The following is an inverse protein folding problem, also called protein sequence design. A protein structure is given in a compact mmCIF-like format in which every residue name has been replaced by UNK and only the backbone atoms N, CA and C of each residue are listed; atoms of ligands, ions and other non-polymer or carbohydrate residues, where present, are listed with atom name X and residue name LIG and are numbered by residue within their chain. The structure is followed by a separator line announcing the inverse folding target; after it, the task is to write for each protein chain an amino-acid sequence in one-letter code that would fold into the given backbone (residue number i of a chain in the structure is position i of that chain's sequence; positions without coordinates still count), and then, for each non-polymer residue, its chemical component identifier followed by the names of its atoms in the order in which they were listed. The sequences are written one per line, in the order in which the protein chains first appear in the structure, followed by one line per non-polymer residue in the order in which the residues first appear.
data_IF_018888676037
#
_entry.id   IF_018888676037
#
_cell.length_a   1.000
_cell.length_b   1.000
_cell.length_c   1.000
_cell.angle_alpha   90.00
_cell.angle_beta   90.00
_cell.angle_gamma   90.00
#
_symmetry.space_group_name_H-M   'P 1'
#
loop_
_entity.id
_entity.type
_entity.pdbx_description
1 polymer ?
#
# COMPACT_ATOMS: atom_id res chain seq x y z
N UNK A 1 -23.96 -0.98 -14.46
CA UNK A 1 -23.33 -2.88 -13.38
C UNK A 1 -22.77 -2.21 -12.13
N UNK A 2 -23.20 -3.26 -10.86
CA UNK A 2 -22.14 -2.80 -9.42
C UNK A 2 -21.18 -3.16 -9.59
N UNK A 3 -20.19 -3.58 -9.97
CA UNK A 3 -18.72 -4.01 -10.17
C UNK A 3 -17.58 -2.80 -9.67
N UNK A 4 -17.08 -3.39 -8.54
CA UNK A 4 -15.46 -2.54 -8.42
C UNK A 4 -14.72 -3.30 -9.46
N UNK A 5 -14.28 -1.76 -9.89
CA UNK A 5 -12.74 -3.03 -10.84
C UNK A 5 -11.46 -2.68 -9.96
N UNK A 6 -10.45 -3.52 -10.38
CA UNK A 6 -9.19 -3.95 -9.99
C UNK A 6 -8.51 -3.84 -11.20
N UNK A 7 -7.34 -3.26 -11.42
CA UNK A 7 -6.73 -2.62 -12.34
C UNK A 7 -5.04 -2.54 -12.11
N UNK A 8 -4.79 -4.00 -12.84
CA UNK A 8 -2.96 -4.53 -12.61
C UNK A 8 -2.61 -2.69 -13.38
N UNK A 9 -1.36 -1.85 -12.82
CA UNK A 9 -0.84 -0.84 -13.74
C UNK A 9 0.48 -0.28 -12.67
N UNK A 10 1.37 -1.02 -13.38
CA UNK A 10 2.76 -0.78 -12.90
C UNK A 10 3.56 0.90 -13.43
N UNK A 11 3.25 0.69 -14.55
CA UNK A 11 3.75 2.30 -15.33
C UNK A 11 3.09 3.62 -15.44
N UNK A 12 4.02 4.64 -15.58
CA UNK A 12 3.13 6.18 -15.31
C UNK A 12 1.99 5.93 -16.53
N UNK A 13 2.41 5.55 -17.77
CA UNK A 13 1.38 5.71 -18.58
C UNK A 13 0.32 4.66 -18.12
N UNK A 14 0.50 3.66 -17.80
CA UNK A 14 -0.88 2.42 -17.38
C UNK A 14 -1.37 2.93 -16.17
N UNK A 15 -0.86 3.81 -15.24
CA UNK A 15 -1.57 4.25 -14.11
C UNK A 15 -2.37 5.46 -14.76
N UNK A 16 -1.69 6.17 -15.59
CA UNK A 16 -2.59 7.42 -16.38
C UNK A 16 -3.92 6.77 -17.30
N UNK A 17 -3.95 5.77 -18.39
CA UNK A 17 -4.58 5.13 -19.23
C UNK A 17 -5.68 4.42 -17.87
N UNK A 18 -5.45 4.05 -16.91
CA UNK A 18 -6.48 3.41 -16.04
C UNK A 18 -7.43 4.47 -15.22
N UNK A 19 -6.90 5.44 -14.50
CA UNK A 19 -7.38 6.86 -14.44
C UNK A 19 -8.14 7.53 -15.53
N UNK A 20 -7.73 7.98 -16.39
CA UNK A 20 -8.42 7.92 -18.09
C UNK A 20 -9.66 7.32 -17.74
N UNK A 21 -9.80 5.99 -18.08
CA UNK A 21 -10.81 5.12 -17.97
C UNK A 21 -11.74 5.42 -16.98
N UNK A 22 -11.10 5.18 -15.78
CA UNK A 22 -12.15 5.86 -14.76
C UNK A 22 -12.99 6.96 -14.90
N UNK A 23 -12.04 7.97 -14.96
CA UNK A 23 -12.91 8.97 -15.20
C UNK A 23 -13.81 9.17 -16.28
N UNK A 24 -13.83 8.52 -17.74
CA UNK A 24 -14.88 9.02 -18.59
C UNK A 24 -16.04 7.77 -18.24
N UNK A 25 -15.37 6.92 -17.23
CA UNK A 25 -17.00 6.09 -16.60
C UNK A 25 -17.37 6.57 -15.64
N UNK A 26 -16.74 7.03 -14.76
CA UNK A 26 -17.42 8.25 -13.91
C UNK A 26 -18.73 9.71 -14.37
N UNK A 27 -18.04 9.85 -15.75
CA UNK A 27 -18.27 10.90 -16.46
C UNK A 27 -19.82 10.06 -16.87
N UNK A 28 -19.84 9.32 -17.64
CA UNK A 28 -21.08 9.20 -18.26
C UNK A 28 -22.01 8.24 -17.40
N UNK A 29 -21.62 7.78 -16.45
CA UNK A 29 -22.87 6.86 -15.19
C UNK A 29 -23.14 7.59 -14.16
N UNK A 30 -22.68 9.08 -14.23
CA UNK A 30 -22.90 9.66 -13.17
C UNK A 30 -21.79 9.49 -11.61
N UNK A 31 -22.37 10.68 -10.60
CA UNK A 31 -21.63 10.00 -8.91
C UNK A 31 -22.09 8.70 -8.17
N UNK A 32 -21.04 8.49 -7.77
CA UNK A 32 -21.30 6.88 -7.07
C UNK A 32 -20.23 6.51 -6.05
N UNK A 33 -20.18 6.42 -5.13
CA UNK A 33 -18.93 5.55 -4.55
C UNK A 33 -18.62 4.18 -5.17
N UNK A 34 -17.62 3.99 -5.57
CA UNK A 34 -16.89 2.82 -6.73
C UNK A 34 -16.09 1.99 -5.81
N UNK A 35 -15.16 2.81 -5.17
CA UNK A 35 -13.78 2.26 -4.45
C UNK A 35 -13.09 1.46 -5.17
N UNK A 36 -12.87 1.55 -6.75
CA UNK A 36 -12.35 0.75 -8.11
C UNK A 36 -10.80 0.97 -6.97
N UNK A 37 -10.15 0.18 -8.03
CA UNK A 37 -8.77 -0.18 -6.75
C UNK A 37 -7.43 0.09 -8.40
N UNK A 38 -6.81 0.76 -8.52
CA UNK A 38 -5.55 0.75 -9.24
C UNK A 38 -4.03 0.18 -8.22
N UNK A 39 -3.87 -1.49 -8.62
CA UNK A 39 -2.60 -2.31 -7.89
C UNK A 39 -1.19 -1.53 -8.42
N UNK A 40 -0.76 -2.03 -7.49
CA UNK A 40 1.31 -1.41 -7.76
C UNK A 40 1.23 -0.21 -8.32
N UNK A 41 1.08 0.56 -8.64
CA UNK A 41 1.46 2.15 -8.47
C UNK A 41 2.47 2.53 -8.44
N UNK A 42 3.71 0.92 -8.77
CA UNK A 42 5.15 1.55 -9.13
C UNK A 42 5.89 2.75 -9.32
N UNK A 43 5.44 3.29 -10.67
CA UNK A 43 5.78 4.35 -11.12
C UNK A 43 4.30 4.92 -11.43
N UNK A 44 4.47 6.83 -11.64
CA UNK A 44 3.63 7.42 -10.84
C UNK A 44 3.79 8.82 -11.54
N UNK A 45 3.57 8.90 -12.70
CA UNK A 45 3.31 10.62 -12.70
C UNK A 45 3.06 11.44 -11.66
N UNK A 46 3.73 12.71 -11.15
CA UNK A 46 2.88 13.09 -9.84
C UNK A 46 1.55 14.29 -10.37
N UNK A 47 1.23 14.48 -11.95
CA UNK A 47 0.39 15.17 -12.24
C UNK A 47 -0.61 14.21 -11.89
N UNK A 48 -0.55 12.76 -11.98
CA UNK A 48 -1.86 11.68 -11.35
C UNK A 48 -2.10 11.85 -10.01
N UNK A 49 -1.55 12.04 -9.27
CA UNK A 49 -1.25 11.73 -7.74
C UNK A 49 -2.85 12.36 -7.21
N UNK A 50 -3.34 13.43 -7.16
CA UNK A 50 -4.67 14.05 -6.88
C UNK A 50 -5.71 13.14 -7.76
N UNK A 51 -5.40 12.95 -8.59
CA UNK A 51 -6.43 12.54 -9.35
C UNK A 51 -7.32 10.96 -8.66
N UNK A 52 -6.30 10.41 -7.79
CA UNK A 52 -6.62 9.22 -7.08
C UNK A 52 -7.96 9.73 -6.17
N UNK A 53 -7.34 10.45 -5.24
CA UNK A 53 -8.22 11.35 -4.21
C UNK A 53 -9.62 12.06 -5.17
N UNK A 54 -9.49 12.19 -6.05
CA UNK A 54 -10.83 13.03 -6.53
C UNK A 54 -11.63 12.21 -7.11
N UNK A 55 -10.88 11.42 -8.27
CA UNK A 55 -12.17 10.12 -8.62
C UNK A 55 -12.39 8.94 -7.53
N UNK A 56 -11.97 8.94 -6.20
CA UNK A 56 -12.31 7.82 -4.98
C UNK A 56 -11.80 6.54 -5.27
N UNK A 57 -10.11 6.50 -6.62
CA UNK A 57 -9.67 5.40 -6.41
C UNK A 57 -8.93 4.60 -5.29
N UNK A 58 -9.00 3.38 -5.14
CA UNK A 58 -8.10 3.46 -3.86
C UNK A 58 -6.75 3.37 -4.60
N UNK A 59 -5.53 3.51 -3.85
CA UNK A 59 -4.02 3.12 -5.18
C UNK A 59 -3.48 1.81 -3.95
N UNK A 60 -3.74 0.49 -4.40
CA UNK A 60 -2.81 -0.67 -3.77
C UNK A 60 -1.71 -0.71 -4.02
N UNK A 61 -0.90 -0.61 -2.82
CA UNK A 61 1.22 -0.62 -2.88
C UNK A 61 1.22 -1.60 -2.66
N UNK A 62 2.54 -2.58 -2.87
CA UNK A 62 3.25 -3.57 -2.40
C UNK A 62 4.43 -2.91 -1.87
N UNK A 63 4.61 -2.48 -0.64
CA UNK A 63 5.46 -1.54 0.17
C UNK A 63 7.03 -2.35 0.31
N UNK A 64 6.86 -3.98 0.42
CA UNK A 64 8.17 -4.93 0.03
C UNK A 64 8.79 -4.13 -1.31
N UNK A 65 8.50 -3.56 -2.05
CA UNK A 65 9.47 -3.16 -3.44
C UNK A 65 9.52 -1.95 -3.08
N UNK A 66 8.97 -0.71 -2.61
CA UNK A 66 9.62 0.53 -2.18
C UNK A 66 10.40 0.65 -2.25
N UNK A 67 11.39 -0.05 -1.81
CA UNK A 67 13.48 -0.10 -1.74
C UNK A 67 14.24 0.19 -2.83
N UNK A 68 15.50 0.73 -2.73
CA UNK A 68 16.15 0.96 -3.37
C UNK A 68 17.34 -0.42 -3.39
N UNK A 69 17.08 -1.44 -3.72
CA UNK A 69 17.69 -3.35 -3.95
C UNK A 69 18.15 -2.97 -4.81
N UNK A 70 19.22 -4.19 -5.32
CA UNK A 70 20.22 -4.61 -6.67
C UNK A 70 19.31 -4.19 -7.89
N UNK A 71 17.80 -4.92 -7.84
CA UNK A 71 17.33 -4.62 -9.06
C UNK A 71 16.63 -3.46 -9.15
N UNK A 72 16.37 -2.38 -9.01
CA UNK A 72 16.05 -1.11 -8.74
C UNK A 72 16.89 -0.39 -9.26
N UNK A 73 18.51 -0.51 -8.41
CA UNK A 73 19.36 0.51 -8.55
C UNK A 73 19.80 0.35 -9.91
N UNK A 74 20.23 -0.98 -10.47
CA UNK A 74 21.09 -1.27 -11.35
C UNK A 74 20.18 -1.80 -13.09
N UNK A 75 18.81 -2.26 -12.67
CA UNK A 75 18.28 -2.11 -13.79
C UNK A 75 17.27 -1.35 -13.95
N UNK A 76 16.68 -1.20 -12.59
CA UNK A 76 15.27 -0.14 -13.32
C UNK A 76 15.42 1.81 -13.28
N UNK A 77 16.09 1.83 -12.52
CA UNK A 77 16.26 3.16 -12.06
C UNK A 77 17.52 3.60 -13.58
N UNK A 78 18.40 3.30 -13.70
CA UNK A 78 18.88 3.79 -14.83
C UNK A 78 17.71 3.75 -16.41
N UNK A 79 17.19 2.94 -16.94
CA UNK A 79 16.24 2.63 -17.87
C UNK A 79 15.03 4.24 -17.86
N UNK A 80 15.12 4.54 -16.68
CA UNK A 80 13.89 5.31 -16.13
C UNK A 80 14.35 6.46 -16.44
N UNK A 81 15.18 6.80 -16.10
CA UNK A 81 15.99 8.14 -16.33
C UNK A 81 15.68 8.89 -15.45
N UNK A 82 16.23 10.51 -15.17
CA UNK A 82 15.61 11.37 -14.38
C UNK A 82 14.90 12.59 -15.29
N UNK A 83 13.37 13.37 -15.18
CA UNK A 83 12.96 12.80 -13.79
C UNK A 83 12.50 11.25 -12.97
N UNK A 84 12.20 10.83 -14.19
CA UNK A 84 11.27 9.25 -13.57
C UNK A 84 11.88 8.21 -12.30
N UNK A 85 12.70 8.47 -12.52
CA UNK A 85 13.33 7.43 -11.22
C UNK A 85 13.21 8.42 -9.78
N UNK A 86 12.31 9.21 -10.08
CA UNK A 86 11.86 10.33 -8.30
C UNK A 86 10.19 9.42 -8.10
N UNK A 87 9.88 9.15 -9.76
CA UNK A 87 8.52 9.10 -9.23
C UNK A 87 7.71 7.65 -8.66
N UNK A 88 8.65 6.75 -8.43
CA UNK A 88 8.45 5.59 -7.73
C UNK A 88 8.15 5.28 -6.55
N UNK A 89 7.19 4.51 -6.24
CA UNK A 89 5.93 4.28 -5.23
C UNK A 89 6.19 5.53 -4.31
N UNK A 90 5.51 6.16 -4.95
CA UNK A 90 4.68 7.67 -4.37
C UNK A 90 3.42 7.76 -3.36
N UNK A 91 3.85 6.90 -2.60
CA UNK A 91 2.97 6.30 -1.06
C UNK A 91 2.56 7.75 -0.43
N UNK A 92 3.69 8.50 -0.07
CA UNK A 92 3.60 9.58 0.77
C UNK A 92 2.83 10.48 0.17
N UNK A 93 3.15 10.56 -1.18
CA UNK A 93 2.26 11.75 -1.92
C UNK A 93 0.58 11.41 -2.33
N UNK A 94 1.30 9.81 -2.66
CA UNK A 94 -0.80 9.81 -2.76
C UNK A 94 -1.85 9.75 -1.42
N UNK A 95 -1.48 9.30 -0.37
CA UNK A 95 -1.90 9.32 1.22
C UNK A 95 -1.97 10.84 1.19
N UNK A 96 -0.78 11.64 1.05
CA UNK A 96 -1.08 13.43 1.50
C UNK A 96 -2.05 13.89 0.43
N UNK A 97 -2.70 13.33 -0.71
CA UNK A 97 -3.23 13.68 -1.21
C UNK A 97 -5.04 13.78 -0.92
N UNK A 98 -5.11 13.20 0.11
CA UNK A 98 -6.35 12.53 0.62
C UNK A 98 -6.79 10.99 -0.15
N UNK A 99 -5.87 10.59 -0.95
CA UNK A 99 -6.39 9.31 -1.78
C UNK A 99 -6.34 8.04 -0.18
N UNK A 100 -7.55 7.04 -0.86
CA UNK A 100 -7.17 5.99 0.32
C UNK A 100 -5.92 5.02 -0.36
N UNK A 101 -5.14 4.74 0.63
CA UNK A 101 -4.41 3.53 -0.09
C UNK A 101 -4.22 2.28 1.05
N UNK A 102 -3.94 1.53 0.14
CA UNK A 102 -4.14 -0.02 1.12
C UNK A 102 -2.80 -0.86 0.59
N UNK A 103 -2.48 -1.94 1.16
CA UNK A 103 -1.45 -2.18 0.83
C UNK A 103 -1.60 -4.02 1.09
N UNK A 104 -0.53 -4.46 -0.26
CA UNK A 104 -1.29 -5.47 -0.61
C UNK A 104 0.84 -6.94 -1.38
N UNK A 105 0.96 -8.00 -0.85
CA UNK A 105 2.07 -8.36 -0.93
C UNK A 105 2.74 -8.94 -2.70
N UNK A 106 1.42 -9.46 -3.46
CA UNK A 106 1.42 -9.92 -4.73
C UNK A 106 1.80 -11.09 -4.05
N UNK A 107 1.49 -11.71 -3.11
CA UNK A 107 1.59 -13.41 -3.34
C UNK A 107 1.01 -14.36 -4.05
N UNK A 108 1.72 -14.91 -5.42
CA UNK A 108 3.36 -15.51 -4.06
C UNK A 108 4.65 -14.78 -5.40
N UNK A 109 4.26 -14.33 -5.70
CA UNK A 109 5.52 -13.14 -6.35
C UNK A 109 6.36 -13.19 -5.67
N UNK A 110 6.45 -12.46 -4.34
CA UNK A 110 7.29 -12.43 -2.83
C UNK A 110 6.72 -13.02 -1.90
N UNK A 111 7.22 -12.46 -0.43
CA UNK A 111 6.51 -13.26 0.68
C UNK A 111 4.73 -12.90 1.49
N UNK A 112 4.66 -13.94 1.94
CA UNK A 112 3.34 -13.33 2.39
C UNK A 112 3.37 -12.20 3.57
N UNK A 113 4.64 -12.35 4.21
CA UNK A 113 5.11 -11.76 5.26
C UNK A 113 4.72 -10.09 5.05
N UNK A 114 3.79 -9.50 5.88
CA UNK A 114 3.27 -8.11 5.93
C UNK A 114 4.45 -7.12 6.54
N UNK A 115 5.26 -8.05 7.65
CA UNK A 115 6.42 -7.32 8.43
C UNK A 115 7.14 -5.94 7.56
N UNK A 116 8.36 -7.20 6.87
CA UNK A 116 9.16 -6.17 6.16
C UNK A 116 8.61 -5.42 5.15
N UNK A 117 7.46 -5.47 5.10
CA UNK A 117 7.04 -4.55 3.74
C UNK A 117 6.72 -3.30 4.68
N UNK A 118 5.71 -3.54 6.06
CA UNK A 118 5.64 -2.24 6.39
C UNK A 118 6.65 -1.56 6.93
N UNK A 119 7.78 -2.37 7.54
CA UNK A 119 9.19 -1.41 8.01
C UNK A 119 9.38 -0.55 6.61
N UNK A 120 9.90 -1.42 5.15
CA UNK A 120 10.09 -0.62 4.00
C UNK A 120 8.62 0.54 3.68
N UNK A 121 7.64 0.39 4.24
CA UNK A 121 6.45 1.55 4.04
C UNK A 121 7.30 2.79 4.63
N UNK A 122 7.41 2.65 6.25
CA UNK A 122 8.19 3.60 7.22
C UNK A 122 9.45 4.35 7.01
N UNK A 123 10.19 3.02 6.75
CA UNK A 123 11.74 3.71 6.67
C UNK A 123 11.82 3.81 5.60
N UNK A 124 11.68 3.32 4.12
CA UNK A 124 12.29 2.88 2.94
C UNK A 124 13.89 2.23 2.19
N UNK A 125 14.27 1.54 4.14
CA UNK A 125 15.16 1.31 3.90
C UNK A 125 15.13 -0.44 2.80
N UNK A 126 16.36 -0.65 2.63
CA UNK A 126 16.35 -2.09 1.44
C UNK A 126 16.90 -3.47 2.70
N UNK A 127 16.15 -4.04 2.59
CA UNK A 127 16.25 -5.51 3.87
C UNK A 127 17.77 -5.80 3.10
N UNK A 128 18.23 -5.62 2.14
CA UNK A 128 19.41 -5.94 1.69
C UNK A 128 20.56 -5.58 1.79
N UNK A 129 20.44 -4.29 1.70
CA UNK A 129 21.12 -3.46 2.33
C UNK A 129 20.70 -2.23 3.43
N UNK A 130 20.82 -2.76 4.62
CA UNK A 130 19.77 -1.99 5.80
C UNK A 130 20.55 -0.75 6.32
N UNK A 131 21.93 -0.71 5.93
CA UNK A 131 22.89 0.79 6.08
C UNK A 131 23.02 1.50 4.64
N UNK A 132 22.24 1.44 3.67
CA UNK A 132 22.03 2.31 2.94
C UNK A 132 20.70 3.26 3.19
N UNK A 133 21.20 4.38 2.50
CA UNK A 133 19.87 5.63 3.11
C UNK A 133 18.93 5.36 2.57
N UNK A 134 17.88 5.70 2.95
CA UNK A 134 16.69 5.72 2.72
C UNK A 134 16.53 6.29 1.32
N UNK A 135 15.93 5.30 0.70
CA UNK A 135 15.30 5.72 -0.31
C UNK A 135 13.72 6.59 -0.85
N UNK A 136 13.95 8.09 -1.95
CA UNK A 136 13.17 8.71 -1.90
C UNK A 136 12.39 8.79 -0.40
N UNK A 137 13.33 9.46 0.35
CA UNK A 137 12.54 9.32 1.91
C UNK A 137 11.60 10.17 2.58
N UNK A 138 10.81 11.39 1.85
CA UNK A 138 9.93 12.51 1.80
C UNK A 138 8.32 11.07 0.98
N UNK A 139 8.17 10.00 0.70
CA UNK A 139 7.45 9.13 0.03
C UNK A 139 7.22 8.10 1.61
N UNK A 140 7.90 8.21 2.67
CA UNK A 140 7.51 7.54 3.64
C UNK A 140 6.17 7.64 4.38
N UNK A 141 5.78 6.63 5.25
CA UNK A 141 4.36 6.77 6.02
C UNK A 141 5.38 7.18 7.55
N UNK A 142 4.10 7.57 8.78
CA UNK A 142 3.93 7.03 9.67
C UNK A 142 3.82 5.88 10.14
N UNK A 143 3.94 5.19 10.90
CA UNK A 143 3.47 3.99 11.25
C UNK A 143 2.15 3.63 11.37
N UNK A 144 1.34 4.74 12.22
CA UNK A 144 -0.16 4.06 12.31
C UNK A 144 -0.69 4.70 10.85
N UNK A 145 -0.28 5.31 10.09
CA UNK A 145 -0.61 5.27 8.55
C UNK A 145 -0.28 4.39 7.81
N UNK A 146 0.86 3.72 8.23
CA UNK A 146 0.79 1.94 7.84
C UNK A 146 0.44 1.29 7.80
N UNK A 147 0.42 1.39 8.90
CA UNK A 147 -0.52 0.21 9.74
C UNK A 147 -2.13 0.20 9.09
N UNK A 148 -2.51 1.35 9.27
CA UNK A 148 -4.02 1.25 8.81
C UNK A 148 -4.33 1.06 7.27
N UNK A 149 -3.27 1.19 6.33
CA UNK A 149 -3.24 0.71 4.67
C UNK A 149 -3.77 -0.78 4.72
N UNK A 150 -2.92 -1.18 5.75
CA UNK A 150 -3.07 -2.82 5.88
C UNK A 150 -4.41 -3.32 6.90
N UNK A 151 -5.01 -2.52 7.29
CA UNK A 151 -6.06 -2.49 8.01
C UNK A 151 -7.49 -2.13 7.83
N UNK A 152 -7.68 -1.02 7.71
CA UNK A 152 -9.01 -0.16 7.32
C UNK A 152 -8.76 0.26 5.67
N UNK A 153 -7.60 0.33 4.98
CA UNK A 153 -7.47 0.47 3.63
C UNK A 153 -7.75 -0.61 2.89
N UNK A 154 -7.47 -1.86 3.25
CA UNK A 154 -7.59 -3.27 2.83
C UNK A 154 -9.04 -3.50 2.89
N UNK A 155 -9.58 -3.57 4.34
CA UNK A 155 -10.95 -3.34 4.53
C UNK A 155 -12.29 -2.79 3.41
N UNK A 156 -11.46 -1.37 3.76
CA UNK A 156 -12.45 -0.37 2.36
C UNK A 156 -11.95 -0.96 1.08
N UNK A 157 -11.15 -1.64 0.29
CA UNK A 157 -11.14 -2.30 -0.71
C UNK A 157 -11.67 -3.46 -1.23
N UNK A 158 -11.84 -4.23 0.11
CA UNK A 158 -12.51 -5.71 0.11
C UNK A 158 -14.19 -4.98 -0.01
N UNK A 159 -14.56 -3.99 0.53
CA UNK A 159 -15.89 -4.14 0.17
C UNK A 159 -16.51 -4.05 2.16
N UNK A 160 -15.53 -4.54 2.72
CA UNK A 160 -15.97 -4.79 4.02
C UNK A 160 -16.03 -3.68 5.50
N UNK A 161 -17.17 -3.21 5.19
CA UNK A 161 -17.32 -1.86 6.44
C UNK A 161 -17.58 -2.43 7.35
N UNK A 162 -17.29 -3.68 8.38
CA UNK A 162 -17.42 -4.35 9.11
C UNK A 162 -16.40 -4.68 9.80
N UNK A 163 -14.76 -4.63 9.04
CA UNK A 163 -13.85 -4.76 9.19
C UNK A 163 -12.90 -3.98 9.79
N UNK A 164 -11.10 -4.23 9.58
CA UNK A 164 -10.23 -2.73 9.40
C UNK A 164 -10.01 -2.03 10.73
N UNK A 165 -10.87 -2.35 12.15
CA UNK A 165 -10.45 -1.79 13.49
C UNK A 165 -11.27 -2.87 14.13
N UNK A 166 -11.01 -2.86 15.48
CA UNK A 166 -11.48 -2.98 16.97
C UNK A 166 -12.44 -2.34 17.79
N UNK A 167 -13.11 -1.64 16.49
CA UNK A 167 -14.29 -0.86 17.65
C UNK A 167 -15.16 -2.04 18.01
N UNK A 168 -16.30 -1.21 18.99
CA UNK A 168 -17.33 -2.30 19.14
C UNK A 168 -18.22 -2.54 18.19
N UNK A 169 -18.51 -3.49 17.94
CA UNK A 169 -19.57 -3.81 16.54
C UNK A 169 -18.67 -3.96 15.13
N UNK A 170 -17.66 -4.09 15.13
CA UNK A 170 -16.38 -4.76 14.23
C UNK A 170 -16.38 -5.98 14.41
N UNK A 171 -16.19 -7.07 13.09
CA UNK A 171 -15.41 -8.27 13.33
C UNK A 171 -14.16 -8.29 13.54
N UNK A 172 -14.41 -9.21 14.69
CA UNK A 172 -12.81 -9.38 15.50
C UNK A 172 -11.76 -9.88 14.60
N UNK A 173 -11.52 -9.80 13.95
CA UNK A 173 -9.81 -10.02 13.34
C UNK A 173 -8.64 -9.27 14.01
N UNK A 174 -8.32 -9.90 14.46
CA UNK A 174 -7.14 -9.56 15.51
C UNK A 174 -5.45 -10.30 15.05
N UNK A 175 -4.51 -9.61 15.28
CA UNK A 175 -3.31 -10.16 15.48
C UNK A 175 -2.81 -9.35 16.66
N UNK A 176 -2.38 -10.80 17.59
CA UNK A 176 -1.19 -10.54 18.78
C UNK A 176 -0.16 -10.65 18.52
N UNK A 177 1.02 -9.49 18.60
CA UNK A 177 2.42 -9.42 18.46
C UNK A 177 3.18 -9.41 19.89
N UNK A 178 4.27 -9.62 19.90
CA UNK A 178 5.29 -10.03 20.77
C UNK A 178 5.85 -8.11 21.67
N UNK A 179 5.49 -7.32 20.86
CA UNK A 179 5.42 -5.78 21.23
C UNK A 179 4.71 -5.13 20.45
N UNK A 180 4.49 -3.69 20.78
CA UNK A 180 3.50 -2.79 20.30
C UNK A 180 4.11 -2.65 19.20
N UNK A 181 4.09 -2.50 17.89
CA UNK A 181 4.59 -1.82 16.79
C UNK A 181 4.57 -0.15 16.76
N UNK A 182 4.08 0.27 17.37
CA UNK A 182 3.75 1.82 17.35
C UNK A 182 4.79 2.52 18.31
N UNK A 183 5.36 1.71 18.74
CA UNK A 183 6.26 2.13 20.03
C UNK A 183 7.78 1.75 19.85
N UNK A 184 7.90 0.33 18.87
CA UNK A 184 9.35 0.33 18.71
C UNK A 184 10.07 0.46 17.69
N UNK A 185 11.27 0.68 17.36
CA UNK A 185 11.97 0.82 16.06
C UNK A 185 11.31 0.45 14.42
N UNK A 186 11.15 1.51 13.68
CA UNK A 186 10.70 0.81 12.35
C UNK A 186 11.24 -0.65 11.81
N UNK A 187 12.88 -0.16 11.71
CA UNK A 187 13.27 -1.02 11.27
C UNK A 187 13.57 -3.06 12.29
N UNK A 188 12.51 -2.84 13.49
CA UNK A 188 12.65 -4.09 14.29
C UNK A 188 11.23 -4.69 13.84
N UNK A 189 10.40 -3.83 12.92
CA UNK A 189 9.03 -4.36 12.83
C UNK A 189 8.77 -5.78 12.13
N UNK A 190 9.94 -5.76 11.36
CA UNK A 190 10.24 -6.88 10.63
C UNK A 190 10.69 -8.76 11.48
N UNK A 191 11.22 -8.37 12.81
CA UNK A 191 11.44 -9.19 13.51
C UNK A 191 10.50 -9.72 14.72
N UNK A 192 8.96 -8.75 14.71
CA UNK A 192 8.06 -8.90 15.95
C UNK A 192 7.17 -10.55 15.47
N UNK A 193 7.19 -11.20 16.32
CA UNK A 193 6.35 -12.31 16.66
C UNK A 193 5.23 -12.08 16.80
N UNK A 194 4.63 -12.95 15.48
CA UNK A 194 2.93 -12.86 16.06
C UNK A 194 2.58 -14.27 16.87
N UNK A 195 1.82 -14.24 18.18
CA UNK A 195 1.68 -14.87 19.16
C UNK A 195 0.08 -15.21 19.22
N UNK A 196 -0.46 -14.92 18.41
CA UNK A 196 -1.94 -15.41 17.86
C UNK A 196 -2.45 -14.74 16.53
N UNK A 197 -3.49 -15.14 16.07
CA UNK A 197 -4.53 -14.63 14.88
C UNK A 197 -5.94 -14.87 15.33
N UNK A 198 -6.89 -14.50 15.08
CA UNK A 198 -8.36 -14.29 15.05
C UNK A 198 -8.80 -14.98 13.59
N UNK A 199 -9.81 -14.86 13.83
CA UNK A 199 -10.70 -14.25 12.57
C UNK A 199 -12.17 -14.56 12.99
N UNK A 200 -12.98 -13.47 13.22
CA UNK A 200 -14.67 -13.52 13.43
C UNK A 200 -14.68 -14.01 14.69
N UNK A 201 -13.64 -13.71 15.62
CA UNK A 201 -13.32 -14.09 17.12
C UNK A 201 -12.84 -15.38 17.67
N UNK A 202 -12.52 -16.35 16.04
CA UNK A 202 -12.02 -17.50 16.44
C UNK A 202 -11.19 -17.54 15.91
N UNK A 203 -10.10 -18.61 17.50
CA UNK A 203 -8.75 -18.82 16.78
C UNK A 203 -8.34 -19.02 15.77
N UNK A 204 -7.35 -18.72 14.95
CA UNK A 204 -6.50 -19.74 13.87
C UNK A 204 -5.06 -19.92 13.58
N UNK A 205 -4.16 -18.97 14.80
CA UNK A 205 -3.06 -19.39 14.80
C UNK A 205 -2.96 -18.95 16.50
N UNK A 206 -1.72 -19.87 17.55
CA UNK A 206 -1.41 -19.75 18.56
C UNK A 206 0.05 -19.51 18.50
N UNK A 207 1.09 -19.42 19.16
CA UNK A 207 1.99 -19.77 19.86
C UNK A 207 2.58 -20.66 20.55
#
# INVERSE_FOLDING_TARGET
AGFQLHLHAIGDAANRFALDALEAAAEANGPRERHHVIAHVALLDPADVARFAALGVIANFEPYWAQCDAVMRDLTIPHLGHPRDEWQYLIGSVHRSGATVSFGSDWPVTTLDWRPALSTAITRHSHTEPTAPAWLPDERLDAATAYAAYTRGIARQALAPDRGTLDIGQTADAVWLSADPLRIAPEAIAELEVLGTWLAGDATFRA
#
